data_IF_818379953488
#
_entry.id   IF_818379953488
#
_cell.length_a   1.000
_cell.length_b   1.000
_cell.length_c   1.000
_cell.angle_alpha   90.00
_cell.angle_beta   90.00
_cell.angle_gamma   90.00
#
_symmetry.space_group_name_H-M   'P 1'
#
loop_
_entity.id
_entity.type
_entity.pdbx_description
1 polymer ?
#
# COMPACT_ATOMS: atom_id res chain seq x y z
N UNK A 1 6.13 27.37 -22.31
CA UNK A 1 5.24 27.65 -20.70
C UNK A 1 6.42 26.95 -20.17
N UNK A 2 7.14 27.53 -19.35
CA UNK A 2 7.77 26.72 -17.89
C UNK A 2 7.08 25.54 -17.20
N UNK A 3 7.94 24.81 -17.28
CA UNK A 3 7.12 23.32 -16.31
C UNK A 3 6.74 23.78 -14.92
N UNK A 4 5.54 23.54 -14.06
CA UNK A 4 5.37 23.49 -12.95
C UNK A 4 5.94 22.70 -12.19
N UNK A 5 6.49 22.74 -11.22
CA UNK A 5 7.33 22.09 -9.95
C UNK A 5 6.17 21.52 -9.31
N UNK A 6 6.11 20.26 -9.43
CA UNK A 6 5.02 19.03 -8.52
C UNK A 6 5.32 18.07 -7.61
N UNK A 7 5.44 17.84 -6.53
CA UNK A 7 5.96 17.36 -5.61
C UNK A 7 4.73 16.12 -5.20
N UNK A 8 4.87 15.00 -5.47
CA UNK A 8 4.06 13.77 -4.34
C UNK A 8 4.76 13.44 -3.01
N UNK A 9 3.76 13.66 -2.23
CA UNK A 9 4.90 13.24 -0.55
C UNK A 9 3.93 11.79 -0.49
N UNK A 10 4.68 10.83 -0.38
CA UNK A 10 4.52 9.49 -0.14
C UNK A 10 4.49 8.98 -1.84
N UNK A 11 5.23 7.68 -1.81
CA UNK A 11 5.87 6.52 -3.05
C UNK A 11 4.98 5.48 -2.88
N UNK A 12 3.63 5.52 -2.75
CA UNK A 12 1.83 4.15 -2.87
C UNK A 12 1.73 4.07 -3.69
N UNK A 13 0.69 3.08 -3.97
CA UNK A 13 0.07 2.99 -5.27
C UNK A 13 -0.92 4.12 -5.57
N UNK A 14 -1.13 5.13 -4.77
CA UNK A 14 -1.98 6.04 -5.40
C UNK A 14 -0.92 7.27 -6.26
N UNK A 15 0.53 7.70 -5.89
CA UNK A 15 0.89 8.69 -6.36
C UNK A 15 1.53 7.75 -7.37
N UNK A 16 1.64 6.71 -7.64
CA UNK A 16 2.88 5.91 -9.15
C UNK A 16 1.36 6.29 -9.91
N UNK A 17 0.01 5.44 -9.56
CA UNK A 17 -1.18 6.02 -10.60
C UNK A 17 -0.93 7.48 -10.84
N UNK A 18 -1.36 8.48 -9.89
CA UNK A 18 -1.00 9.91 -10.32
C UNK A 18 -0.22 9.94 -11.48
N UNK A 19 1.20 9.43 -11.15
CA UNK A 19 1.71 10.11 -12.48
C UNK A 19 1.44 9.22 -13.71
N UNK A 20 0.95 7.74 -14.05
CA UNK A 20 0.92 7.14 -14.58
C UNK A 20 -0.06 8.25 -15.72
N UNK A 21 -1.24 8.45 -14.46
CA UNK A 21 -2.65 9.11 -15.28
C UNK A 21 -2.19 10.62 -15.88
N UNK A 22 -1.32 10.94 -15.11
CA UNK A 22 -0.61 12.88 -15.62
C UNK A 22 0.04 12.50 -17.07
N UNK A 23 0.95 11.32 -17.53
CA UNK A 23 1.23 11.05 -18.17
C UNK A 23 0.96 10.35 -19.49
N UNK A 24 -0.43 9.82 -19.20
CA UNK A 24 -1.19 9.42 -20.41
C UNK A 24 -1.67 10.31 -21.73
N UNK A 25 -2.15 11.75 -20.23
CA UNK A 25 -2.46 12.92 -21.19
C UNK A 25 -1.59 14.32 -21.87
N UNK A 26 -1.73 13.67 -22.94
CA UNK A 26 -1.28 15.20 -23.80
C UNK A 26 -1.03 16.18 -23.54
N UNK A 27 -1.80 16.55 -22.48
CA UNK A 27 -1.47 18.59 -22.11
C UNK A 27 -1.34 18.62 -20.69
N UNK A 28 -1.00 17.13 -20.14
CA UNK A 28 -0.57 17.38 -19.13
C UNK A 28 1.17 16.16 -18.98
N UNK A 29 1.40 16.06 -19.89
CA UNK A 29 2.59 14.75 -19.99
C UNK A 29 4.01 15.75 -19.76
N UNK A 30 3.72 16.86 -20.27
CA UNK A 30 4.93 17.83 -20.56
C UNK A 30 4.52 19.23 -19.23
N UNK A 31 3.73 19.08 -18.59
CA UNK A 31 2.91 20.27 -17.93
C UNK A 31 4.05 20.76 -16.41
N UNK A 32 4.72 19.48 -16.37
CA UNK A 32 5.15 19.38 -14.94
C UNK A 32 6.65 18.81 -14.68
N UNK A 33 7.38 19.22 -13.84
CA UNK A 33 8.52 18.97 -13.35
C UNK A 33 8.24 18.10 -12.30
N UNK A 34 8.33 17.01 -12.04
CA UNK A 34 7.47 15.38 -11.00
C UNK A 34 8.71 15.35 -9.90
N UNK A 35 8.52 15.78 -8.91
CA UNK A 35 9.36 14.98 -7.75
C UNK A 35 8.68 14.15 -6.80
N UNK A 36 8.97 13.17 -6.59
CA UNK A 36 8.32 12.31 -5.15
C UNK A 36 9.31 12.07 -4.59
N UNK A 37 8.79 12.11 -3.22
CA UNK A 37 9.36 12.25 -1.55
C UNK A 37 8.57 10.66 -0.80
N UNK A 38 9.23 10.10 -0.57
CA UNK A 38 9.12 8.73 0.49
C UNK A 38 9.74 9.05 1.50
N UNK A 39 9.30 8.74 2.57
CA UNK A 39 9.82 8.67 4.13
C UNK A 39 10.76 7.64 4.03
N UNK A 40 10.48 6.28 3.43
CA UNK A 40 10.89 5.16 3.59
C UNK A 40 12.52 4.74 2.48
N UNK A 41 12.84 3.91 2.48
CA UNK A 41 13.71 3.33 1.96
C UNK A 41 13.69 2.85 0.30
N UNK A 42 12.35 2.56 -0.31
CA UNK A 42 11.52 2.45 -0.84
C UNK A 42 10.31 2.44 -1.23
N UNK A 43 10.04 2.30 -2.58
CA UNK A 43 8.54 2.38 -2.93
C UNK A 43 7.56 1.13 -2.48
N UNK A 44 6.18 1.61 -2.75
CA UNK A 44 5.16 0.10 -2.09
C UNK A 44 4.07 1.30 -1.03
N UNK A 45 4.51 1.55 0.09
CA UNK A 45 3.82 1.95 1.56
C UNK A 45 3.27 0.70 1.59
N UNK A 46 2.03 0.57 1.62
CA UNK A 46 1.20 -0.85 2.04
C UNK A 46 1.02 -1.68 0.96
N UNK A 47 1.67 -1.70 -0.16
CA UNK A 47 2.30 -2.57 -1.15
C UNK A 47 3.27 -3.68 -0.51
N UNK A 48 3.95 -3.19 0.82
CA UNK A 48 5.30 -3.25 0.52
C UNK A 48 5.44 -5.26 0.91
N UNK A 49 6.59 -5.41 -0.25
CA UNK A 49 6.88 -6.82 0.04
C UNK A 49 8.21 -6.90 0.15
N UNK A 50 8.73 -8.01 1.62
CA UNK A 50 9.68 -7.69 2.08
C UNK A 50 10.38 -8.70 2.02
N UNK A 51 12.09 -8.53 1.88
CA UNK A 51 12.78 -9.78 1.13
C UNK A 51 13.55 -9.67 2.61
N UNK A 52 14.16 -11.05 2.51
CA UNK A 52 14.69 -11.58 4.08
C UNK A 52 16.34 -11.19 3.69
N UNK A 53 17.17 -11.21 4.69
CA UNK A 53 18.08 -10.30 4.38
C UNK A 53 19.48 -11.54 3.81
N UNK A 54 18.76 -12.57 4.63
CA UNK A 54 19.85 -13.70 4.59
C UNK A 54 19.43 -14.98 3.43
N UNK A 55 18.30 -14.62 2.62
CA UNK A 55 17.91 -15.59 1.65
C UNK A 55 16.68 -15.12 0.73
N UNK A 56 16.84 -15.89 -0.84
CA UNK A 56 16.02 -15.11 -1.81
C UNK A 56 14.33 -15.03 -1.38
N UNK A 57 14.16 -15.83 -0.71
CA UNK A 57 12.63 -15.76 0.05
C UNK A 57 12.15 -14.10 0.34
N UNK A 58 10.71 -13.69 0.10
CA UNK A 58 10.56 -12.93 0.33
C UNK A 58 8.97 -12.70 0.34
N UNK A 59 8.17 -11.92 1.10
CA UNK A 59 6.66 -12.04 1.62
C UNK A 59 6.13 -10.78 1.50
N UNK A 60 4.89 -10.70 1.56
CA UNK A 60 3.83 -9.37 0.82
C UNK A 60 3.36 -9.04 2.64
N UNK A 61 4.14 -8.34 2.71
CA UNK A 61 3.40 -8.39 4.13
C UNK A 61 2.64 -7.18 4.31
N UNK A 62 1.83 -6.47 3.12
CA UNK A 62 0.96 -5.84 2.83
C UNK A 62 0.08 -5.76 2.27
N UNK A 63 -0.33 -5.56 0.81
CA UNK A 63 -1.88 -6.08 0.21
C UNK A 63 -0.97 -7.79 -0.16
N UNK A 64 -2.19 -8.42 0.51
CA UNK A 64 -1.97 -9.82 0.08
C UNK A 64 -2.55 -10.79 -1.27
N UNK A 65 -3.41 -9.80 -1.77
CA UNK A 65 -4.01 -9.59 -3.09
C UNK A 65 -4.95 -8.64 -3.80
N UNK A 66 -5.28 -8.74 -5.04
CA UNK A 66 -5.73 -7.58 -5.45
C UNK A 66 -7.22 -7.88 -5.87
N UNK A 67 -8.28 -7.10 -5.83
CA UNK A 67 -9.44 -7.38 -5.91
C UNK A 67 -10.34 -6.55 -7.09
N UNK A 68 -10.40 -7.57 -8.16
CA UNK A 68 -11.70 -6.31 -9.92
C UNK A 68 -12.67 -6.37 -9.46
N UNK A 69 -13.42 -5.54 -9.12
CA UNK A 69 -14.76 -5.72 -9.11
C UNK A 69 -15.48 -5.49 -10.50
N UNK A 70 -14.62 -5.41 -11.44
CA UNK A 70 -15.62 -5.66 -13.04
C UNK A 70 -15.79 -4.21 -13.21
N UNK A 71 -15.33 -2.59 -12.89
CA UNK A 71 -15.57 -1.41 -12.84
C UNK A 71 -14.75 -1.11 -14.22
N UNK A 72 -15.36 -0.44 -15.13
CA UNK A 72 -14.47 0.22 -16.69
C UNK A 72 -13.71 0.61 -16.45
N UNK A 73 -13.64 1.96 -15.12
CA UNK A 73 -12.18 3.00 -14.99
C UNK A 73 -11.09 1.86 -14.80
N UNK A 74 -11.52 0.35 -13.71
CA UNK A 74 -10.55 -0.23 -13.28
C UNK A 74 -9.12 -1.17 -14.36
N UNK A 75 -10.39 -1.68 -15.04
CA UNK A 75 -10.14 -2.47 -16.55
C UNK A 75 -8.50 -2.42 -17.00
N UNK A 76 -8.53 -1.12 -17.76
CA UNK A 76 -7.24 -1.14 -18.14
C UNK A 76 -5.50 -1.24 -17.71
N UNK A 77 -5.81 -1.14 -15.92
CA UNK A 77 -4.70 -1.30 -14.64
C UNK A 77 -4.46 -2.42 -14.88
N UNK A 78 -5.59 -3.47 -14.79
CA UNK A 78 -5.55 -4.63 -14.33
C UNK A 78 -5.31 -5.18 -15.98
N UNK A 79 -5.46 -4.94 -16.90
CA UNK A 79 -5.25 -5.56 -18.05
C UNK A 79 -3.46 -5.21 -18.14
N UNK A 80 -3.10 -3.84 -18.08
CA UNK A 80 -1.76 -3.75 -17.82
C UNK A 80 -0.94 -4.63 -17.01
N UNK A 81 -1.18 -4.76 -15.96
CA UNK A 81 -0.47 -5.46 -15.17
C UNK A 81 -0.32 -6.97 -15.18
N UNK A 82 -1.59 -7.94 -16.13
CA UNK A 82 -1.27 -9.40 -16.78
C UNK A 82 -0.44 -9.16 -17.99
N UNK A 83 -0.99 -8.02 -18.95
CA UNK A 83 0.05 -8.19 -20.03
C UNK A 83 1.49 -8.11 -19.52
N UNK A 84 1.65 -7.33 -18.61
CA UNK A 84 3.23 -8.06 -18.18
C UNK A 84 3.81 -8.42 -17.21
N UNK A 85 2.50 -9.98 -16.74
CA UNK A 85 2.77 -10.58 -16.30
C UNK A 85 3.18 -10.70 -14.52
N UNK A 86 2.92 -9.46 -14.04
CA UNK A 86 2.97 -8.97 -12.45
C UNK A 86 1.71 -9.61 -11.51
N UNK A 87 0.66 -9.98 -11.96
CA UNK A 87 -0.67 -10.40 -11.52
C UNK A 87 -0.69 -11.82 -12.32
N UNK A 88 -0.98 -12.53 -11.32
CA UNK A 88 -1.83 -13.72 -12.37
C UNK A 88 -3.37 -13.90 -11.13
N UNK A 89 -4.29 -14.92 -11.73
CA UNK A 89 -5.54 -14.99 -11.10
C UNK A 89 -5.41 -16.05 -9.72
N UNK A 90 -6.10 -15.63 -9.03
CA UNK A 90 -5.89 -16.40 -7.81
C UNK A 90 -7.31 -17.47 -7.89
N UNK A 91 -6.99 -18.84 -7.68
CA UNK A 91 -8.13 -19.95 -7.88
C UNK A 91 -8.75 -19.40 -6.17
N UNK A 92 -9.95 -19.62 -6.05
CA UNK A 92 -10.18 -19.15 -4.61
C UNK A 92 -11.17 -20.60 -4.57
N UNK A 93 -11.91 -21.37 -5.17
CA UNK A 93 -12.63 -22.25 -4.95
C UNK A 93 -11.93 -22.99 -3.71
N UNK A 94 -10.71 -23.76 -3.39
CA UNK A 94 -10.14 -24.14 -2.14
C UNK A 94 -9.65 -23.61 -1.34
N UNK A 95 -9.71 -22.58 -1.56
CA UNK A 95 -9.12 -22.14 -0.01
C UNK A 95 -10.00 -21.67 1.07
N UNK A 96 -9.34 -22.20 1.99
CA UNK A 96 -10.06 -22.29 3.49
C UNK A 96 -10.69 -21.05 4.03
N UNK A 97 -12.02 -20.69 4.70
CA UNK A 97 -12.36 -19.75 5.18
C UNK A 97 -12.36 -18.58 3.96
N UNK A 98 -12.34 -18.53 3.15
CA UNK A 98 -12.55 -17.74 1.95
C UNK A 98 -13.86 -16.99 2.10
N UNK A 99 -13.91 -15.94 1.98
CA UNK A 99 -15.99 -15.29 1.70
C UNK A 99 -16.25 -15.19 0.34
N UNK A 100 -16.80 -16.72 -0.12
CA UNK A 100 -17.31 -16.37 -1.63
C UNK A 100 -18.28 -15.50 -1.52
N UNK A 101 -19.10 -14.80 -0.81
CA UNK A 101 -20.18 -14.28 -1.23
C UNK A 101 -20.01 -12.57 -1.29
N UNK A 102 -18.38 -12.18 -0.44
CA UNK A 102 -18.09 -10.66 -0.71
C UNK A 102 -17.21 -10.57 -2.21
N UNK A 103 -17.49 -12.01 -3.41
CA UNK A 103 -16.07 -12.23 -4.10
C UNK A 103 -17.16 -12.27 -5.47
N UNK A 104 -18.56 -12.74 -4.70
CA UNK A 104 -19.38 -12.27 -6.59
C UNK A 104 -19.36 -11.75 -7.32
N UNK A 105 -19.16 -11.96 -8.93
CA UNK A 105 -19.19 -10.77 -9.19
C UNK A 105 -17.90 -10.17 -9.46
N UNK A 106 -16.56 -10.65 -8.29
CA UNK A 106 -15.50 -10.35 -8.57
C UNK A 106 -14.15 -11.30 -8.98
N UNK A 107 -12.79 -10.63 -9.73
CA UNK A 107 -11.67 -11.08 -10.00
C UNK A 107 -10.72 -10.89 -8.60
N UNK A 108 -10.11 -11.98 -8.35
CA UNK A 108 -9.10 -11.78 -7.50
C UNK A 108 -7.86 -12.34 -7.73
N UNK A 109 -6.41 -11.65 -7.81
CA UNK A 109 -5.35 -11.38 -8.35
C UNK A 109 -3.60 -11.60 -7.58
N UNK A 110 -3.15 -12.42 -7.47
CA UNK A 110 -1.84 -12.81 -6.83
C UNK A 110 -0.77 -11.91 -7.30
N UNK A 111 0.33 -10.98 -6.51
CA UNK A 111 1.09 -10.23 -7.40
C UNK A 111 2.56 -11.20 -7.37
N UNK A 112 2.38 -11.41 -8.37
CA UNK A 112 3.86 -12.50 -9.25
C UNK A 112 5.13 -12.36 -8.84
N UNK A 113 5.36 -10.91 -9.05
CA UNK A 113 6.57 -10.54 -8.49
C UNK A 113 7.03 -9.91 -7.00
N UNK A 114 5.94 -10.31 -6.23
CA UNK A 114 5.10 -9.38 -4.54
C UNK A 114 4.52 -8.10 -5.18
N UNK A 115 3.95 -7.95 -4.06
CA UNK A 115 2.99 -5.91 -4.20
C UNK A 115 3.45 -5.24 -4.56
N UNK A 116 5.18 -5.06 -4.08
CA UNK A 116 5.95 -3.86 -3.98
C UNK A 116 5.81 -3.46 -6.20
N UNK A 117 6.20 -4.67 -6.77
CA UNK A 117 6.41 -4.69 -8.14
C UNK A 117 5.33 -4.24 -8.90
N UNK A 118 3.89 -3.71 -8.48
CA UNK A 118 2.76 -3.55 -8.94
C UNK A 118 3.56 -1.55 -8.49
N UNK A 119 3.48 -1.31 -7.47
CA UNK A 119 3.99 0.10 -7.84
C UNK A 119 5.20 0.76 -8.06
N UNK A 120 6.27 -0.06 -7.92
CA UNK A 120 7.83 0.03 -9.15
C UNK A 120 7.30 -0.03 -10.32
N UNK A 121 6.26 -0.79 -11.25
CA UNK A 121 6.07 -0.85 -12.55
C UNK A 121 5.44 0.70 -13.27
N UNK A 122 4.73 1.37 -12.13
CA UNK A 122 4.01 2.91 -12.30
C UNK A 122 4.80 3.54 -12.61
N UNK A 123 5.45 3.58 -11.91
CA UNK A 123 7.11 4.70 -11.45
C UNK A 123 7.99 4.26 -12.49
N UNK A 124 8.39 3.14 -12.75
CA UNK A 124 9.16 2.57 -13.80
C UNK A 124 8.68 3.02 -15.48
N UNK A 125 7.45 2.97 -15.30
CA UNK A 125 6.44 3.71 -17.07
C UNK A 125 6.99 5.11 -16.93
N UNK A 126 7.16 5.98 -16.29
CA UNK A 126 6.52 6.93 -16.31
C UNK A 126 8.38 7.92 -16.73
N UNK A 127 7.95 8.99 -17.31
CA UNK A 127 9.14 9.97 -18.02
C UNK A 127 9.51 11.19 -16.90
N UNK A 128 10.60 11.58 -16.54
CA UNK A 128 10.96 12.90 -16.33
C UNK A 128 10.47 13.05 -14.64
N UNK A 129 10.49 11.72 -14.09
CA UNK A 129 10.43 11.89 -12.61
C UNK A 129 11.56 11.89 -11.33
N UNK A 130 11.74 12.60 -10.77
CA UNK A 130 12.76 12.46 -9.58
C UNK A 130 12.25 11.78 -7.99
N UNK A 131 12.64 10.44 -8.20
CA UNK A 131 12.16 9.50 -6.66
C UNK A 131 12.81 9.69 -5.76
N UNK A 132 13.13 10.44 -4.46
CA UNK A 132 13.91 10.60 -3.50
C UNK A 132 12.99 10.06 -2.04
N UNK A 133 14.33 8.80 -1.72
CA UNK A 133 13.51 8.17 -0.39
C UNK A 133 14.76 9.28 0.94
N UNK A 134 13.47 8.63 2.20
CA UNK A 134 14.75 8.90 3.54
C UNK A 134 14.08 10.52 3.63
N UNK A 135 12.81 11.21 2.97
CA UNK A 135 12.15 12.86 2.87
C UNK A 135 11.06 12.34 3.57
N UNK A 136 11.23 12.50 5.06
CA UNK A 136 10.15 12.34 5.77
C UNK A 136 9.69 14.09 6.07
N UNK A 137 8.44 14.12 5.54
CA UNK A 137 7.98 15.69 5.26
C UNK A 137 6.85 15.62 6.89
N UNK A 138 7.52 17.09 7.69
CA UNK A 138 7.01 16.94 8.55
C UNK A 138 6.33 18.57 8.88
N UNK A 139 6.20 19.71 7.50
CA UNK A 139 5.27 20.80 7.71
C UNK A 139 5.09 21.04 6.38
N UNK A 140 4.12 21.78 6.19
CA UNK A 140 3.87 22.41 4.90
C UNK A 140 3.38 23.91 4.87
N UNK A 141 3.32 24.84 4.34
CA UNK A 141 3.43 26.41 4.36
C UNK A 141 2.73 26.78 2.97
N UNK A 142 1.42 27.53 2.70
CA UNK A 142 1.46 28.22 2.04
C UNK A 142 2.43 29.50 1.86
N UNK A 143 3.05 30.04 0.48
CA UNK A 143 3.36 31.14 0.51
C UNK A 143 3.15 32.44 -0.18
N UNK A 144 3.38 33.71 0.10
CA UNK A 144 2.37 34.61 -0.28
C UNK A 144 2.49 34.61 -1.78
N UNK A 145 3.81 34.23 -2.54
CA UNK A 145 3.56 34.23 -4.01
C UNK A 145 2.75 33.27 -4.63
N UNK A 146 2.15 32.13 -4.16
CA UNK A 146 1.13 31.26 -3.96
C UNK A 146 1.75 29.78 -4.41
N UNK A 147 3.01 29.68 -4.33
CA UNK A 147 4.00 28.20 -4.14
C UNK A 147 4.08 27.85 -2.52
N UNK A 148 3.90 26.36 -2.60
CA UNK A 148 4.00 25.99 -0.80
C UNK A 148 5.82 25.44 -0.62
N UNK A 149 5.70 26.20 0.06
CA UNK A 149 7.20 25.44 0.79
C UNK A 149 6.45 24.19 1.69
N UNK A 150 7.91 23.30 1.53
CA UNK A 150 7.30 22.06 2.56
C UNK A 150 9.13 21.52 3.13
N UNK A 151 8.81 20.94 4.17
CA UNK A 151 9.61 20.92 5.10
C UNK A 151 9.85 19.74 5.58
N UNK A 152 10.90 18.93 5.78
CA UNK A 152 11.47 18.15 5.97
C UNK A 152 11.97 17.64 7.52
N UNK A 153 11.99 16.60 8.46
CA UNK A 153 11.88 16.50 9.01
C UNK A 153 13.77 16.87 9.53
N UNK A 154 14.91 16.32 8.37
CA UNK A 154 16.42 17.06 8.45
C UNK A 154 16.36 18.55 8.27
N UNK A 155 15.01 19.48 8.21
CA UNK A 155 15.26 21.28 7.94
C UNK A 155 14.92 21.09 6.76
N UNK A 156 15.40 20.43 6.25
CA UNK A 156 15.21 21.10 4.29
C UNK A 156 14.35 21.26 3.89
N UNK A 157 14.07 22.52 3.40
CA UNK A 157 13.07 23.33 2.93
C UNK A 157 12.82 23.62 1.24
N UNK A 158 12.31 22.60 0.62
CA UNK A 158 11.39 23.07 -0.66
C UNK A 158 10.62 23.99 -1.11
N UNK A 159 10.32 24.81 -2.25
CA UNK A 159 9.12 25.34 -2.96
C UNK A 159 8.81 24.47 -3.86
N UNK A 160 7.40 24.06 -4.01
CA UNK A 160 6.98 23.92 -5.54
C UNK A 160 5.68 24.72 -5.86
N UNK A 161 4.92 24.64 -6.92
CA UNK A 161 3.69 25.07 -7.91
C UNK A 161 2.99 24.43 -6.95
N UNK A 162 2.76 23.08 -6.68
CA UNK A 162 1.68 22.13 -6.83
C UNK A 162 2.32 21.18 -5.86
N UNK A 163 1.38 20.67 -4.58
CA UNK A 163 1.65 19.47 -3.76
C UNK A 163 0.37 18.70 -3.64
N UNK A 164 0.76 17.63 -3.79
CA UNK A 164 0.00 16.05 -3.49
C UNK A 164 0.40 15.05 -2.64
N UNK A 165 -0.62 15.05 -1.43
CA UNK A 165 0.02 14.36 -0.43
C UNK A 165 -0.64 12.92 -0.94
N UNK A 166 -0.48 12.03 -0.67
CA UNK A 166 -0.99 10.64 -0.28
C UNK A 166 -0.76 9.92 0.66
N UNK A 167 -0.18 10.13 1.82
CA UNK A 167 0.17 9.64 3.03
C UNK A 167 -1.41 9.59 3.53
N UNK A 168 -1.91 8.71 4.27
CA UNK A 168 -2.88 8.46 5.32
C UNK A 168 -2.70 9.97 6.25
N UNK A 169 -4.55 9.64 5.94
CA UNK A 169 -5.25 11.09 6.84
C UNK A 169 -4.72 11.59 8.16
N UNK A 170 -4.72 10.19 8.96
CA UNK A 170 -3.93 10.74 10.55
C UNK A 170 -2.32 11.02 10.41
N UNK A 171 -1.77 10.65 9.82
CA UNK A 171 -0.45 11.51 8.96
C UNK A 171 -0.61 12.32 8.62
N UNK A 172 -1.18 13.46 7.47
CA UNK A 172 -1.32 14.65 7.01
C UNK A 172 -1.56 15.54 8.16
N UNK A 173 -2.56 15.18 9.35
CA UNK A 173 -3.10 16.00 10.36
C UNK A 173 -2.05 16.22 11.15
N UNK A 174 -0.86 15.50 11.03
CA UNK A 174 0.17 15.54 11.96
C UNK A 174 1.44 16.65 11.38
N UNK A 175 0.90 17.19 10.22
CA UNK A 175 2.04 18.29 9.60
C UNK A 175 1.72 19.53 10.20
N UNK A 176 3.11 20.13 10.81
CA UNK A 176 2.81 21.67 10.84
C UNK A 176 2.54 22.33 9.67
N UNK A 177 2.10 23.23 10.06
CA UNK A 177 2.47 24.88 8.93
C UNK A 177 0.49 25.20 8.76
N UNK A 178 0.75 25.94 7.59
CA UNK A 178 -0.63 27.09 7.12
C UNK A 178 -1.91 25.93 6.73
N UNK A 179 -1.21 24.76 5.93
CA UNK A 179 -1.72 23.69 5.19
C UNK A 179 -3.37 23.85 5.66
N UNK A 180 -3.58 23.52 7.12
CA UNK A 180 -5.28 23.89 7.31
C UNK A 180 -5.38 24.73 8.20
N UNK A 181 -5.00 26.11 8.21
CA UNK A 181 -5.32 27.20 9.50
C UNK A 181 -6.58 28.30 8.74
N UNK A 182 -6.93 27.70 7.30
CA UNK A 182 -7.65 28.58 6.60
C UNK A 182 -9.36 27.56 7.17
N UNK A 183 -9.48 26.60 7.21
CA UNK A 183 -10.28 25.66 6.89
C UNK A 183 -10.23 24.77 7.96
N UNK A 184 -11.07 24.95 9.24
CA UNK A 184 -11.37 24.16 10.58
C UNK A 184 -12.83 22.94 10.62
N UNK A 185 -13.33 23.37 9.23
CA UNK A 185 -14.88 22.65 8.86
C UNK A 185 -13.80 20.79 7.68
N UNK A 186 -13.30 21.56 6.65
CA UNK A 186 -12.47 20.47 6.45
C UNK A 186 -11.38 19.92 7.66
N UNK A 187 -10.54 20.22 8.34
CA UNK A 187 -9.51 19.79 9.56
C UNK A 187 -10.84 18.54 9.99
N UNK A 188 -12.10 19.25 10.82
CA UNK A 188 -12.58 18.21 11.20
C UNK A 188 -13.27 17.17 10.88
N UNK A 189 -13.55 17.35 9.34
CA UNK A 189 -13.85 15.95 8.54
C UNK A 189 -12.59 15.52 7.95
N UNK A 190 -11.44 15.40 8.04
CA UNK A 190 -10.36 14.90 8.51
C UNK A 190 -10.19 14.22 9.28
N UNK A 191 -10.57 14.67 10.42
CA UNK A 191 -10.31 13.79 11.70
C UNK A 191 -11.24 12.45 11.71
N UNK A 192 -12.38 12.48 10.90
CA UNK A 192 -13.34 11.59 11.38
C UNK A 192 -12.68 10.26 9.75
N UNK A 193 -11.49 10.35 9.50
CA UNK A 193 -11.41 9.36 8.41
C UNK A 193 -10.23 8.59 9.42
N UNK A 194 -10.92 7.04 9.35
CA UNK A 194 -10.18 6.07 10.37
C UNK A 194 -9.65 5.23 9.58
N UNK A 195 -8.54 4.52 10.40
CA UNK A 195 -8.19 3.51 9.87
C UNK A 195 -8.12 2.20 10.87
N UNK A 196 -8.03 0.91 10.31
CA UNK A 196 -7.53 -0.23 11.06
C UNK A 196 -6.24 -0.24 11.49
N UNK A 197 -6.08 -0.98 12.75
CA UNK A 197 -4.22 -1.28 12.88
C UNK A 197 -4.41 -2.60 12.43
N UNK A 198 -3.53 -3.48 11.75
CA UNK A 198 -3.01 -4.93 11.66
C UNK A 198 -1.55 -4.69 12.29
N UNK A 199 -1.13 -6.29 12.44
CA UNK A 199 0.18 -6.32 12.63
C UNK A 199 0.20 -7.53 11.06
N UNK A 200 1.72 -7.78 10.73
CA UNK A 200 1.78 -9.17 9.66
C UNK A 200 3.07 -9.16 9.67
N UNK A 201 3.02 -10.67 10.24
CA UNK A 201 4.32 -11.50 10.77
C UNK A 201 5.00 -12.18 9.39
N UNK A 202 5.77 -12.11 9.21
CA UNK A 202 6.65 -12.40 7.98
C UNK A 202 8.02 -13.89 8.44
N UNK A 203 7.80 -15.24 8.07
CA UNK A 203 8.63 -16.43 8.45
C UNK A 203 9.28 -16.77 7.02
N UNK A 204 10.72 -16.41 7.30
CA UNK A 204 11.50 -16.82 6.41
C UNK A 204 12.44 -17.85 6.77
N UNK A 205 12.41 -18.95 5.37
CA UNK A 205 12.94 -19.83 5.41
C UNK A 205 14.27 -19.82 4.58
N UNK A 206 15.27 -21.13 4.46
CA UNK A 206 16.60 -20.94 3.66
C UNK A 206 16.15 -22.38 2.95
N UNK A 207 15.20 -22.93 3.29
CA UNK A 207 14.49 -24.31 1.84
C UNK A 207 13.44 -23.86 1.38
N UNK A 208 13.33 -24.27 0.18
CA UNK A 208 12.01 -24.09 -0.65
C UNK A 208 10.75 -24.70 -0.73
N UNK A 209 10.84 -25.59 0.79
CA UNK A 209 10.05 -26.35 1.45
C UNK A 209 9.44 -26.00 2.43
N UNK A 210 10.20 -24.99 3.23
CA UNK A 210 9.92 -24.13 4.39
C UNK A 210 9.60 -25.65 6.06
N UNK A 211 8.57 -25.42 6.57
CA UNK A 211 8.24 -26.06 7.33
C UNK A 211 7.49 -27.37 7.11
N UNK A 212 7.02 -27.85 5.86
CA UNK A 212 6.20 -28.45 5.35
C UNK A 212 6.85 -29.98 4.84
N UNK A 213 6.08 -30.81 4.84
CA UNK A 213 6.99 -32.14 4.21
C UNK A 213 7.30 -32.26 2.94
N UNK A 214 6.56 -32.17 1.95
CA UNK A 214 6.50 -31.99 0.55
C UNK A 214 5.99 -30.36 0.88
N UNK A 215 6.35 -29.33 -0.08
CA UNK A 215 5.65 -28.61 -0.73
C UNK A 215 4.03 -29.02 -0.82
N UNK A 216 3.74 -29.56 -1.79
CA UNK A 216 2.17 -30.11 -2.64
C UNK A 216 1.17 -30.29 -1.38
N UNK A 217 1.67 -30.40 -0.36
CA UNK A 217 0.25 -30.90 1.37
C UNK A 217 0.22 -29.68 1.61
N UNK A 218 0.60 -28.45 1.36
CA UNK A 218 -0.05 -27.17 2.08
C UNK A 218 -1.10 -26.21 1.12
N UNK A 219 -2.23 -25.60 1.54
CA UNK A 219 -2.72 -24.67 1.27
C UNK A 219 -2.36 -23.34 0.67
N UNK A 220 -1.80 -22.71 -0.41
CA UNK A 220 -1.10 -21.75 -1.00
C UNK A 220 -1.80 -20.23 0.21
N UNK A 221 -2.67 -20.40 0.59
CA UNK A 221 -3.22 -19.15 1.74
C UNK A 221 -4.52 -19.72 2.21
N UNK A 222 -4.84 -19.34 3.38
CA UNK A 222 -5.79 -19.40 4.25
C UNK A 222 -6.38 -18.60 5.21
N UNK A 223 -7.97 -18.33 5.07
CA UNK A 223 -8.23 -17.30 5.98
C UNK A 223 -8.73 -17.95 7.19
N UNK A 224 -8.67 -17.72 8.84
CA UNK A 224 -8.85 -18.57 9.77
C UNK A 224 -9.83 -18.02 10.79
N UNK A 225 -10.76 -18.47 11.38
CA UNK A 225 -11.22 -17.85 12.30
C UNK A 225 -10.46 -18.02 13.89
N UNK A 226 -9.73 -16.98 13.97
CA UNK A 226 -9.12 -16.85 15.23
C UNK A 226 -8.91 -16.02 15.69
N UNK A 227 -9.27 -15.08 17.05
CA UNK A 227 -8.97 -13.71 17.42
C UNK A 227 -8.06 -13.12 17.33
N UNK A 228 -6.99 -14.02 16.84
CA UNK A 228 -5.53 -13.35 17.01
C UNK A 228 -5.45 -13.26 15.40
N UNK A 229 -4.93 -14.74 15.10
CA UNK A 229 -4.58 -14.39 13.35
C UNK A 229 -5.43 -14.76 12.33
N UNK A 230 -5.71 -13.88 11.32
CA UNK A 230 -7.17 -14.25 10.35
C UNK A 230 -6.51 -14.42 9.10
N UNK A 231 -4.97 -14.62 8.86
CA UNK A 231 -4.59 -14.51 7.41
C UNK A 231 -3.54 -15.51 7.19
N UNK A 232 -3.24 -16.48 7.00
CA UNK A 232 -1.74 -16.43 6.30
C UNK A 232 -1.61 -17.01 5.19
N UNK A 233 -0.24 -17.39 4.37
CA UNK A 233 0.21 -17.59 3.07
C UNK A 233 0.98 -18.15 3.01
N UNK A 234 1.56 -19.22 2.32
CA UNK A 234 3.17 -19.66 1.84
C UNK A 234 3.18 -19.06 0.42
N UNK A 235 3.67 -17.98 0.46
CA UNK A 235 4.31 -17.08 -0.38
C UNK A 235 4.82 -17.53 -1.59
N UNK A 236 5.42 -18.20 -1.71
CA UNK A 236 6.57 -18.75 -2.78
C UNK A 236 5.36 -19.71 -3.75
N UNK A 237 4.27 -20.25 -3.14
CA UNK A 237 3.20 -20.63 -4.07
C UNK A 237 2.04 -20.12 -4.21
N UNK A 238 1.83 -19.39 -3.09
CA UNK A 238 0.76 -18.71 -3.70
C UNK A 238 1.06 -17.42 -4.86
N UNK A 239 2.26 -17.34 -5.36
CA UNK A 239 2.68 -16.40 -6.25
C UNK A 239 2.81 -17.96 -7.72
N UNK A 240 3.12 -19.10 -7.15
CA UNK A 240 3.57 -20.29 -8.26
C UNK A 240 4.83 -20.04 -8.37
N UNK A 241 6.25 -19.79 -7.42
CA UNK A 241 7.54 -20.01 -7.97
C UNK A 241 8.23 -20.76 -7.01
N UNK A 242 7.50 -21.74 -6.45
CA UNK A 242 7.93 -22.75 -5.92
C UNK A 242 9.65 -23.43 -6.14
N UNK A 243 9.80 -23.42 -7.24
CA UNK A 243 10.64 -24.12 -8.55
C UNK A 243 11.82 -23.27 -7.72
N UNK A 244 12.11 -22.03 -7.73
CA UNK A 244 13.32 -20.99 -7.74
C UNK A 244 12.99 -19.56 -6.52
N UNK A 245 12.39 -19.77 -5.69
CA UNK A 245 11.95 -19.38 -4.75
C UNK A 245 11.90 -20.03 -3.14
N UNK A 246 12.71 -19.49 -2.10
CA UNK A 246 12.68 -20.08 -1.18
C UNK A 246 11.38 -19.74 -0.05
N UNK A 247 10.78 -20.70 0.71
CA UNK A 247 9.47 -20.30 1.28
C UNK A 247 9.45 -18.86 2.10
N UNK A 248 8.36 -18.53 1.98
CA UNK A 248 8.30 -17.25 3.18
C UNK A 248 6.56 -18.06 3.73
N UNK A 249 6.26 -17.42 4.96
CA UNK A 249 5.01 -17.39 5.44
C UNK A 249 4.54 -16.19 5.60
N UNK A 250 3.57 -15.96 5.48
CA UNK A 250 3.11 -14.24 6.17
C UNK A 250 1.79 -14.85 6.48
N UNK A 251 1.43 -14.37 7.54
CA UNK A 251 0.15 -13.79 8.40
C UNK A 251 -0.06 -12.64 8.58
N UNK A 252 -0.81 -12.40 9.08
CA UNK A 252 -1.64 -11.01 9.49
C UNK A 252 -2.74 -11.32 10.61
N UNK A 253 -2.66 -10.99 11.60
CA UNK A 253 -3.81 -10.34 12.75
C UNK A 253 -5.00 -10.24 12.03
N UNK A 254 -6.04 -10.48 12.91
CA UNK A 254 -7.73 -9.81 12.82
C UNK A 254 -7.63 -8.32 13.19
N UNK A 255 -8.80 -7.59 12.81
CA UNK A 255 -8.57 -6.32 13.31
C UNK A 255 -8.95 -5.95 14.71
N UNK A 256 -9.74 -7.07 15.33
CA UNK A 256 -9.79 -6.57 16.79
C UNK A 256 -8.87 -6.92 17.93
N UNK A 257 -7.63 -7.72 17.67
CA UNK A 257 -6.19 -7.87 18.09
C UNK A 257 -5.31 -6.55 17.42
N UNK A 258 -5.82 -5.94 16.46
CA UNK A 258 -4.84 -4.95 15.94
C UNK A 258 -5.15 -3.71 16.64
N UNK A 259 -6.27 -3.71 17.33
CA UNK A 259 -7.16 -2.38 17.69
C UNK A 259 -6.86 -2.69 19.14
N UNK A 260 -7.04 -3.93 19.79
CA UNK A 260 -6.39 -4.23 21.50
C UNK A 260 -5.00 -3.89 21.24
N UNK A 261 -3.97 -4.03 20.65
CA UNK A 261 -2.86 -4.05 20.90
C UNK A 261 -2.18 -2.62 20.49
N UNK A 262 -2.87 -1.71 19.34
CA UNK A 262 -2.34 -0.43 18.93
C UNK A 262 -1.44 -0.04 19.47
N UNK A 263 -1.22 0.34 20.31
CA UNK A 263 -0.34 1.28 21.34
C UNK A 263 1.04 0.01 21.88
N UNK A 264 1.23 -1.27 21.18
CA UNK A 264 2.17 -2.10 21.02
C UNK A 264 3.12 -2.11 19.97
N UNK A 265 4.09 -2.33 20.53
CA UNK A 265 5.59 -2.33 19.45
C UNK A 265 5.13 -3.66 18.86
N UNK A 266 5.17 -3.74 17.25
CA UNK A 266 6.08 -4.85 16.95
C UNK A 266 6.54 -6.17 17.43
N UNK A 267 7.84 -5.76 18.23
CA UNK A 267 8.81 -6.60 18.77
C UNK A 267 7.67 -7.03 20.09
N UNK A 268 6.95 -6.61 20.39
CA UNK A 268 6.58 -6.29 22.08
C UNK A 268 5.39 -7.66 21.76
N UNK A 269 4.66 -7.67 20.44
CA UNK A 269 3.78 -9.10 20.09
C UNK A 269 4.11 -10.43 19.22
N UNK A 270 5.68 -10.27 18.76
CA UNK A 270 6.41 -10.50 18.38
C UNK A 270 5.97 -12.27 18.46
N UNK A 271 6.14 -12.76 19.99
CA UNK A 271 6.46 -14.18 20.52
C UNK A 271 5.26 -14.92 20.16
N UNK A 272 4.19 -14.14 20.75
CA UNK A 272 2.71 -14.15 20.78
C UNK A 272 2.33 -14.87 19.26
N UNK A 273 2.36 -13.56 18.38
CA UNK A 273 2.02 -13.94 16.92
C UNK A 273 2.90 -15.15 16.36
N UNK A 274 4.15 -15.52 16.74
CA UNK A 274 4.60 -16.45 16.05
C UNK A 274 4.03 -17.54 16.67
N UNK A 275 3.61 -18.14 18.25
CA UNK A 275 3.13 -19.04 18.54
C UNK A 275 1.79 -19.31 17.93
N UNK A 276 1.63 -17.96 17.67
CA UNK A 276 -0.05 -18.05 17.33
C UNK A 276 0.07 -18.64 15.76
N UNK A 277 1.05 -18.54 14.92
CA UNK A 277 1.21 -18.83 13.73
C UNK A 277 1.12 -20.38 13.64
N UNK A 278 2.24 -20.78 14.71
CA UNK A 278 2.64 -22.16 14.64
C UNK A 278 1.70 -23.14 15.02
N UNK A 279 0.85 -22.82 15.94
CA UNK A 279 -0.45 -23.46 16.47
C UNK A 279 -1.63 -23.50 15.49
N UNK A 280 -1.55 -22.76 14.28
CA UNK A 280 -2.37 -22.84 13.15
C UNK A 280 -2.24 -23.49 12.00
N UNK A 281 -0.40 -23.65 12.01
CA UNK A 281 0.12 -24.68 11.33
C UNK A 281 0.64 -25.93 11.45
N UNK A 282 0.31 -25.96 12.99
CA UNK A 282 0.41 -27.25 13.18
C UNK A 282 0.07 -28.84 12.70
N UNK A 283 -1.61 -28.59 11.71
CA UNK A 283 -2.21 -30.04 10.96
C UNK A 283 -1.43 -30.03 9.53
N UNK A 284 -0.71 -29.26 9.49
CA UNK A 284 0.13 -29.45 7.91
C UNK A 284 1.44 -29.37 7.93
N UNK A 285 2.10 -29.00 8.86
CA UNK A 285 4.15 -29.07 9.10
C UNK A 285 4.07 -30.38 9.81
N UNK A 286 4.93 -30.87 9.21
CA UNK A 286 5.66 -32.42 9.84
C UNK A 286 7.16 -32.51 10.53
N UNK A 287 7.91 -30.94 10.49
CA UNK A 287 9.12 -30.67 10.82
C UNK A 287 9.33 -29.75 11.96
N UNK A 288 10.35 -29.82 12.68
CA UNK A 288 11.24 -29.23 13.56
C UNK A 288 11.81 -27.82 12.71
N UNK A 289 11.74 -27.73 11.79
CA UNK A 289 12.47 -27.28 10.93
C UNK A 289 11.75 -25.31 11.17
N UNK A 290 13.00 -24.85 12.05
CA UNK A 290 12.82 -23.28 12.29
C UNK A 290 12.97 -22.53 11.42
N UNK A 291 12.44 -21.05 11.13
CA UNK A 291 12.40 -20.34 10.43
C UNK A 291 13.96 -19.80 10.45
N UNK A 292 14.77 -19.03 9.70
CA UNK A 292 15.80 -18.86 9.74
C UNK A 292 15.80 -16.85 10.04
N UNK A 293 15.01 -16.30 9.33
CA UNK A 293 14.46 -14.54 10.02
C UNK A 293 13.46 -14.49 10.24
N UNK A 294 12.78 -13.76 10.94
CA UNK A 294 11.10 -13.26 11.44
C UNK A 294 11.15 -11.63 11.23
N UNK A 295 9.71 -11.05 10.94
CA UNK A 295 9.70 -10.22 10.27
C UNK A 295 8.19 -9.48 10.63
N UNK A 296 8.32 -9.23 12.13
CA UNK A 296 6.97 -8.57 12.25
C UNK A 296 6.97 -7.05 12.33
N UNK A 297 5.89 -6.63 11.55
CA UNK A 297 5.08 -5.30 10.88
C UNK A 297 4.20 -5.08 11.40
N UNK A 298 4.22 -3.59 12.15
CA UNK A 298 2.94 -2.93 12.28
C UNK A 298 2.15 -2.47 11.28
N UNK A 299 1.27 -2.35 10.72
CA UNK A 299 0.30 -1.70 10.01
C UNK A 299 -0.15 -1.05 11.00
N UNK A 300 -0.10 0.60 11.55
CA UNK A 300 -0.90 1.45 12.11
C UNK A 300 -2.24 1.90 11.33
N UNK A 301 -2.04 2.03 10.08
CA UNK A 301 -3.26 2.68 8.99
C UNK A 301 -3.08 1.67 8.09
N UNK A 302 -3.96 0.60 8.50
CA UNK A 302 -3.98 -1.01 7.76
C UNK A 302 -4.68 -0.75 6.52
N UNK A 303 -6.54 -0.57 6.51
CA UNK A 303 -7.13 -0.29 5.94
C UNK A 303 -8.25 0.69 6.46
N UNK A 304 -8.70 1.17 5.40
CA UNK A 304 -9.96 2.68 5.91
C UNK A 304 -10.86 1.73 6.67
N UNK A 305 -11.34 2.16 7.44
CA UNK A 305 -12.50 1.89 8.94
C UNK A 305 -13.55 2.67 8.23
N UNK A 306 -13.42 3.96 7.79
CA UNK A 306 -14.74 4.96 8.09
C UNK A 306 -13.67 6.35 6.65
N UNK A 307 -14.29 5.89 5.96
CA UNK A 307 -13.45 7.24 4.48
C UNK A 307 -13.84 8.35 4.84
N UNK A 308 -13.31 9.15 4.01
CA UNK A 308 -13.92 10.66 4.16
C UNK A 308 -15.25 10.82 3.32
N UNK A 309 -16.18 12.08 4.25
CA UNK A 309 -17.40 11.93 3.55
C UNK A 309 -17.68 12.07 2.02
N UNK A 310 -18.33 11.13 1.81
CA UNK A 310 -18.86 11.65 0.35
C UNK A 310 -17.36 10.99 -0.78
N UNK A 311 -16.73 10.18 -0.26
CA UNK A 311 -16.02 9.42 -0.91
C UNK A 311 -15.09 10.60 -2.24
N UNK A 312 -14.77 12.17 -2.15
CA UNK A 312 -14.50 12.22 -3.23
C UNK A 312 -13.29 11.80 -3.98
N UNK A 313 -12.69 11.30 -4.05
CA UNK A 313 -11.55 10.66 -4.32
C UNK A 313 -9.94 11.61 -3.92
N UNK A 314 -10.15 12.47 -3.59
CA UNK A 314 -9.29 13.48 -3.40
C UNK A 314 -9.64 14.66 -2.54
N UNK A 315 -9.23 15.58 -1.89
CA UNK A 315 -9.45 17.35 -1.29
C UNK A 315 -8.50 18.27 -1.71
N UNK A 316 -9.24 19.17 -1.93
CA UNK A 316 -8.02 20.72 -1.94
C UNK A 316 -7.99 21.04 -0.29
N UNK A 317 -6.83 20.96 -0.15
CA UNK A 317 -6.22 21.46 1.63
C UNK A 317 -6.26 23.03 1.44
N UNK A 318 -5.47 23.60 0.08
CA UNK A 318 -5.93 24.56 -0.46
C UNK A 318 -5.74 25.01 -1.98
N UNK A 319 -5.24 25.91 -2.20
CA UNK A 319 -5.66 26.15 -3.85
C UNK A 319 -4.09 25.71 -4.27
N UNK A 320 -3.30 25.34 -3.86
CA UNK A 320 -2.05 24.25 -4.27
C UNK A 320 -1.53 22.91 -3.61
N UNK A 321 -2.65 22.76 -2.74
CA UNK A 321 -2.02 21.30 -1.85
C UNK A 321 -3.63 20.28 -1.88
N UNK A 322 -3.30 19.59 -2.35
CA UNK A 322 -4.22 18.57 -2.42
C UNK A 322 -4.00 17.15 -1.60
N UNK A 323 -4.90 16.70 -0.87
CA UNK A 323 -4.52 15.22 -0.22
C UNK A 323 -6.09 13.99 -1.05
N UNK A 324 -4.62 12.88 -0.98
CA UNK A 324 -5.34 12.11 -2.25
C UNK A 324 -5.10 10.71 -1.49
N UNK A 325 -5.58 9.50 -2.18
CA UNK A 325 -5.56 8.38 -1.31
C UNK A 325 -6.47 7.28 -1.09
N UNK A 326 -6.45 6.54 -0.94
CA UNK A 326 -7.52 5.36 -0.30
C UNK A 326 -8.45 6.08 0.77
N UNK A 327 -7.80 7.10 1.66
CA UNK A 327 -8.83 7.64 2.67
C UNK A 327 -10.02 8.64 2.08
N UNK A 328 -9.87 8.64 0.85
CA UNK A 328 -11.22 9.51 0.20
C UNK A 328 -11.91 9.33 -1.37
N UNK A 329 -12.03 7.54 -0.59
CA UNK A 329 -12.63 6.46 -1.68
C UNK A 329 -13.21 5.40 -0.83
N UNK A 330 -11.70 4.27 -0.76
CA UNK A 330 -11.72 2.59 -0.21
C UNK A 330 -10.27 2.08 -0.37
N UNK A 331 -10.32 1.39 0.81
CA UNK A 331 -8.98 0.34 0.54
C UNK A 331 -9.25 -0.14 -0.72
N UNK A 332 -7.63 -0.57 -1.18
CA UNK A 332 -7.65 -1.38 -2.46
C UNK A 332 -7.22 -0.86 -3.02
N UNK A 333 -6.89 -1.60 -4.21
CA UNK A 333 -6.15 -1.06 -5.76
C UNK A 333 -7.26 -0.18 -6.30
N UNK A 334 -8.12 -0.39 -6.62
CA UNK A 334 -9.11 0.06 -7.39
C UNK A 334 -9.45 1.53 -6.47
N UNK A 335 -9.57 1.49 -5.40
CA UNK A 335 -9.49 2.87 -4.49
C UNK A 335 -8.52 3.95 -4.82
N UNK A 336 -7.21 3.49 -4.97
CA UNK A 336 -6.29 4.07 -5.46
C UNK A 336 -6.33 4.52 -6.72
N UNK A 337 -7.01 3.82 -8.09
CA UNK A 337 -7.16 3.90 -9.23
C UNK A 337 -8.09 5.00 -9.22
N UNK A 338 -9.51 4.88 -8.84
CA UNK A 338 -10.21 6.11 -8.18
C UNK A 338 -9.84 7.34 -7.94
N UNK A 339 -8.65 7.19 -6.85
CA UNK A 339 -8.23 8.82 -6.03
C UNK A 339 -7.69 9.00 -7.08
N UNK A 340 -6.42 8.40 -8.02
CA UNK A 340 -5.90 8.73 -9.10
C UNK A 340 -6.31 9.77 -10.23
N UNK A 341 -7.07 9.09 -10.49
CA UNK A 341 -7.91 9.38 -11.74
C UNK A 341 -8.82 10.99 -11.23
N UNK A 342 -9.71 10.78 -10.22
CA UNK A 342 -10.16 11.89 -9.92
C UNK A 342 -9.06 13.07 -9.68
N UNK A 343 -8.12 13.43 -8.70
CA UNK A 343 -6.87 13.86 -8.65
C UNK A 343 -6.34 14.68 -10.22
N UNK A 344 -6.26 13.38 -11.18
CA UNK A 344 -5.69 14.44 -12.13
C UNK A 344 -6.56 14.97 -13.33
N UNK A 345 -7.90 14.18 -13.00
CA UNK A 345 -9.03 15.10 -14.02
C UNK A 345 -9.36 16.57 -13.19
N UNK A 346 -9.22 16.80 -11.92
CA UNK A 346 -9.43 18.20 -11.16
C UNK A 346 -7.89 18.82 -11.67
N UNK A 347 -6.58 18.32 -11.98
CA UNK A 347 -5.15 19.07 -12.31
C UNK A 347 -5.82 19.20 -13.73
N UNK A 348 -5.96 18.69 -14.27
CA UNK A 348 -6.31 18.89 -15.86
C UNK A 348 -7.49 19.93 -16.30
N UNK A 349 -8.74 20.49 -14.83
CA UNK A 349 -9.63 21.64 -15.09
C UNK A 349 -9.15 22.78 -14.23
N UNK A 350 -7.73 22.49 -13.52
CA UNK A 350 -7.24 23.69 -12.85
C UNK A 350 -6.25 24.19 -13.67
N UNK A 351 -5.69 23.53 -14.65
CA UNK A 351 -4.38 24.04 -15.59
C UNK A 351 -4.75 24.54 -16.66
N UNK A 352 -6.19 23.86 -17.70
CA UNK A 352 -6.74 25.29 -18.69
C UNK A 352 -6.97 26.13 -18.14
#
# INVERSE_FOLDING_TARGET
MSRKKLLLIGAGPTSSLIIHNLQSLPHLKNAFDIQVWEKDRRVGGRFLTFQSPTSSSYGDLGAQYLTSSGLSFSQPYFKDLLDNKLIRRLDTLNIPGFNHAHSVGKVNYVCTSGAASIVEHFFHQADNISLSFDKHVTGINTCNNGQVSVITKGGDQENYDIVITTIPVPQLLKLSGSVFEENSALQENLRKVQYTTRFALGLFYDSKEGPFANLQDSQPLNFIDDPIIRYWSVENRKRGTEDHEQCAIVAHTSVMFGAENMNKSPDSVKDLLLEKVYENLKPAISSTKLHHFVKCHKWKYSQVANPYLGTPGFVELTKSVIAAGDGFVRSGFEGCIESSQKTVEFLLKSLI
#
